data_IF_041801509176
#
_entry.id   IF_041801509176
#
_cell.length_a   1.000
_cell.length_b   1.000
_cell.length_c   1.000
_cell.angle_alpha   90.00
_cell.angle_beta   90.00
_cell.angle_gamma   90.00
#
_symmetry.space_group_name_H-M   'P 1'
#
loop_
_entity.id
_entity.type
_entity.pdbx_description
1 polymer ?
#
# COMPACT_ATOMS: atom_id res chain seq x y z
N UNK A 1 -9.61 11.43 24.95
CA UNK A 1 -10.51 12.70 23.90
C UNK A 1 -10.97 11.67 22.49
N UNK A 2 -12.03 12.29 22.86
CA UNK A 2 -12.82 11.66 21.94
C UNK A 2 -12.25 11.75 20.15
N UNK A 3 -11.32 12.64 19.75
CA UNK A 3 -10.95 13.00 18.12
C UNK A 3 -9.60 12.05 18.30
N UNK A 4 -8.66 11.72 19.60
CA UNK A 4 -7.77 10.68 19.24
C UNK A 4 -8.47 9.28 18.93
N UNK A 5 -9.74 8.85 19.84
CA UNK A 5 -10.23 7.32 19.77
C UNK A 5 -10.86 7.32 17.91
N UNK A 6 -11.57 8.31 17.82
CA UNK A 6 -12.40 8.49 16.51
C UNK A 6 -10.64 8.23 15.19
N UNK A 7 -9.80 8.77 15.27
CA UNK A 7 -8.23 9.05 14.51
C UNK A 7 -7.86 7.36 14.50
N UNK A 8 -7.76 6.98 15.90
CA UNK A 8 -6.94 5.54 15.88
C UNK A 8 -8.18 4.46 15.77
N UNK A 9 -9.45 4.59 16.05
CA UNK A 9 -10.22 3.62 15.02
C UNK A 9 -10.35 3.95 13.28
N UNK A 10 -9.97 4.78 12.96
CA UNK A 10 -9.59 5.12 11.92
C UNK A 10 -8.95 4.54 10.94
N UNK A 11 -7.28 4.41 11.81
CA UNK A 11 -6.59 4.05 11.35
C UNK A 11 -6.41 2.45 11.45
N UNK A 12 -6.91 1.71 12.71
CA UNK A 12 -7.25 0.29 12.46
C UNK A 12 -7.95 -0.30 11.78
N UNK A 13 -8.76 0.46 10.95
CA UNK A 13 -9.35 -0.13 9.39
C UNK A 13 -8.74 0.17 8.74
N UNK A 14 -8.27 -1.13 8.09
CA UNK A 14 -7.04 -1.00 6.86
C UNK A 14 -7.60 -0.55 5.72
N UNK A 15 -8.85 -0.88 5.31
CA UNK A 15 -9.42 0.18 3.82
C UNK A 15 -9.16 1.16 4.22
N UNK A 16 -9.93 1.58 5.14
CA UNK A 16 -10.19 2.99 5.34
C UNK A 16 -8.74 3.82 5.31
N UNK A 17 -7.85 3.48 5.98
CA UNK A 17 -6.62 4.06 5.58
C UNK A 17 -5.99 3.64 4.38
N UNK A 18 -6.07 2.66 3.87
CA UNK A 18 -5.60 2.44 2.47
C UNK A 18 -6.06 3.34 1.40
N UNK A 19 -7.25 3.89 1.48
CA UNK A 19 -8.25 4.59 0.86
C UNK A 19 -7.47 5.90 0.90
N UNK A 20 -7.52 6.29 2.13
CA UNK A 20 -7.03 7.66 2.47
C UNK A 20 -5.51 7.69 2.00
N UNK A 21 -4.47 7.01 2.23
CA UNK A 21 -3.42 6.74 2.17
C UNK A 21 -2.89 7.09 0.34
N UNK A 22 -3.83 6.76 0.06
CA UNK A 22 -4.00 6.58 -2.14
C UNK A 22 -4.02 7.94 -2.46
N UNK A 23 -5.73 8.67 -1.70
CA UNK A 23 -6.03 9.89 -1.60
C UNK A 23 -4.65 10.98 -1.30
N UNK A 24 -4.22 10.75 -0.04
CA UNK A 24 -2.80 11.98 -0.03
C UNK A 24 -1.84 11.72 -0.49
N UNK A 25 -1.60 10.56 -1.22
CA UNK A 25 -0.19 10.19 -2.24
C UNK A 25 -0.48 10.88 -3.26
N UNK A 26 -1.41 10.61 -4.18
CA UNK A 26 -2.09 10.93 -5.22
C UNK A 26 -3.24 11.58 -5.93
N UNK A 27 -4.32 11.31 -5.63
CA UNK A 27 -5.35 12.24 -5.23
C UNK A 27 -5.56 13.32 -4.99
N UNK A 28 -4.60 14.24 -4.08
CA UNK A 28 -4.79 15.43 -2.75
C UNK A 28 -3.67 16.21 -3.61
N UNK A 29 -4.16 17.63 -4.23
CA UNK A 29 -3.06 18.39 -4.68
C UNK A 29 -1.91 18.96 -4.05
N UNK A 30 -0.78 19.05 -3.85
CA UNK A 30 0.19 19.62 -2.80
C UNK A 30 -0.13 20.89 -2.88
N UNK A 31 -0.74 21.68 -3.36
CA UNK A 31 -0.80 23.15 -3.14
C UNK A 31 -2.06 23.16 -1.96
N UNK A 32 -3.46 22.41 -2.17
CA UNK A 32 -4.51 22.04 -1.59
C UNK A 32 -4.24 21.55 0.00
N UNK A 33 -2.84 20.52 0.27
CA UNK A 33 -2.26 20.52 1.27
C UNK A 33 -1.68 21.39 1.89
N UNK A 34 -1.09 22.04 1.07
CA UNK A 34 -0.78 23.91 1.72
C UNK A 34 -1.38 24.49 2.71
N UNK A 35 -2.55 24.76 1.83
CA UNK A 35 -3.22 25.39 2.17
C UNK A 35 -4.52 25.07 3.43
N UNK A 36 -4.76 23.71 3.66
CA UNK A 36 -5.07 23.20 4.86
C UNK A 36 -4.56 23.12 6.06
N UNK A 37 -2.59 23.12 6.04
CA UNK A 37 -1.86 22.92 6.84
C UNK A 37 -1.59 24.41 7.13
N UNK A 38 -1.36 25.44 6.16
CA UNK A 38 -1.27 27.04 6.88
C UNK A 38 -2.57 27.40 7.29
N UNK A 39 -4.04 27.43 6.89
CA UNK A 39 -5.01 27.51 7.78
C UNK A 39 -4.94 26.51 9.31
N UNK A 40 -4.44 25.39 9.97
CA UNK A 40 -4.16 25.06 11.08
C UNK A 40 -3.39 25.63 11.55
N UNK A 41 -2.02 25.98 11.03
CA UNK A 41 -0.83 26.54 11.40
C UNK A 41 -1.01 28.40 11.85
N UNK A 42 -2.02 28.99 11.09
CA UNK A 42 -2.50 30.24 10.93
C UNK A 42 -3.44 29.97 12.51
N UNK A 43 -4.37 29.06 12.71
CA UNK A 43 -5.40 28.59 14.00
C UNK A 43 -4.76 28.63 15.13
N UNK A 44 -3.63 28.14 15.09
CA UNK A 44 -2.44 27.30 16.46
C UNK A 44 -2.34 28.76 16.65
N UNK A 45 -1.33 29.38 15.85
CA UNK A 45 -0.83 30.63 16.38
C UNK A 45 -1.63 31.85 16.60
N UNK A 46 -3.05 31.56 16.36
CA UNK A 46 -4.10 32.63 17.01
C UNK A 46 -4.43 32.03 18.66
N UNK A 47 -5.01 30.77 18.67
CA UNK A 47 -4.72 30.41 20.00
C UNK A 47 -3.75 30.72 20.93
N UNK A 48 -2.64 30.35 20.44
CA UNK A 48 -1.30 30.97 21.40
C UNK A 48 -1.24 32.42 21.75
N UNK A 49 -1.86 32.93 20.87
CA UNK A 49 -1.74 34.74 21.27
C UNK A 49 -2.79 34.75 21.90
N UNK A 50 -3.95 33.83 22.16
CA UNK A 50 -4.72 34.63 23.16
C UNK A 50 -4.22 34.12 24.25
N UNK A 51 -3.93 32.43 24.23
CA UNK A 51 -3.35 31.64 25.37
C UNK A 51 -2.42 32.89 26.27
N UNK A 52 -1.41 33.26 25.74
CA UNK A 52 -0.27 34.22 26.26
C UNK A 52 -0.68 36.02 26.36
N UNK A 53 -2.01 36.25 25.89
CA UNK A 53 -2.55 37.53 26.19
C UNK A 53 -1.95 38.76 27.20
N UNK A 54 -2.20 37.51 28.65
CA UNK A 54 -1.67 38.65 29.90
C UNK A 54 -0.41 38.95 29.71
N UNK A 55 0.57 37.84 29.62
CA UNK A 55 1.61 38.19 29.16
C UNK A 55 2.39 38.86 28.24
N UNK A 56 1.90 39.15 27.15
CA UNK A 56 1.70 40.22 26.06
C UNK A 56 1.57 41.57 26.43
N UNK A 57 0.04 41.83 27.41
CA UNK A 57 -0.11 42.90 27.92
C UNK A 57 0.75 43.37 28.72
N UNK A 58 1.60 42.83 29.71
CA UNK A 58 2.52 43.15 30.77
C UNK A 58 4.02 43.44 29.89
N UNK A 59 4.19 43.13 28.03
CA UNK A 59 5.16 42.90 27.74
C UNK A 59 6.49 42.01 28.39
N UNK A 60 5.89 41.10 29.09
CA UNK A 60 7.22 40.17 29.20
C UNK A 60 7.00 38.86 28.19
N UNK A 61 5.98 38.80 27.32
CA UNK A 61 5.67 37.95 25.95
C UNK A 61 5.89 38.98 24.98
N UNK A 62 6.56 38.66 23.76
CA UNK A 62 6.77 39.67 22.65
C UNK A 62 6.57 38.24 21.58
N UNK A 63 5.71 39.37 20.41
CA UNK A 63 4.90 38.08 19.04
C UNK A 63 6.22 36.93 18.80
N UNK A 64 7.59 37.63 18.66
CA UNK A 64 9.03 36.60 18.40
C UNK A 64 8.90 35.13 19.10
N UNK A 65 8.86 35.54 20.60
CA UNK A 65 8.42 34.35 21.81
C UNK A 65 8.08 33.34 21.43
N UNK A 66 5.98 33.76 20.82
CA UNK A 66 5.23 33.14 20.28
C UNK A 66 5.25 32.13 19.04
N UNK A 67 6.24 33.04 17.96
CA UNK A 67 6.58 32.26 17.09
C UNK A 67 8.37 31.28 16.98
N UNK A 68 8.68 32.01 17.83
CA UNK A 68 9.41 30.73 18.59
C UNK A 68 9.14 29.11 19.45
N UNK A 69 7.98 29.17 19.93
CA UNK A 69 7.07 28.43 20.71
C UNK A 69 7.11 27.47 19.56
N UNK A 70 6.01 28.04 18.49
CA UNK A 70 5.51 27.63 17.54
C UNK A 70 6.49 26.95 16.53
N UNK A 71 7.43 27.70 16.07
CA UNK A 71 8.31 27.20 15.13
C UNK A 71 9.47 25.87 15.83
N UNK A 72 9.01 25.43 17.30
CA UNK A 72 9.61 24.98 18.06
C UNK A 72 8.86 23.41 18.11
N UNK A 73 7.27 23.51 18.36
CA UNK A 73 6.57 22.66 18.36
C UNK A 73 6.61 21.93 16.87
N UNK A 74 6.35 22.80 15.77
CA UNK A 74 6.06 22.64 14.34
C UNK A 74 7.55 22.29 13.60
N UNK A 75 8.55 21.63 14.45
CA UNK A 75 9.99 21.99 13.42
C UNK A 75 10.10 21.35 12.37
N UNK A 76 9.41 20.31 11.71
CA UNK A 76 8.98 19.69 10.65
C UNK A 76 8.38 20.58 9.47
N UNK A 77 7.46 21.57 9.96
CA UNK A 77 6.77 22.43 8.79
C UNK A 77 7.13 24.15 9.06
N UNK A 78 6.63 23.95 7.86
CA UNK A 78 6.75 23.92 6.16
C UNK A 78 7.17 23.25 5.91
N UNK A 79 8.74 23.28 6.25
CA UNK A 79 9.41 22.79 4.96
C UNK A 79 9.59 21.19 5.07
N UNK A 80 9.71 20.20 6.21
CA UNK A 80 9.92 18.49 5.94
C UNK A 80 8.49 18.72 5.21
N UNK A 81 7.47 18.71 6.09
CA UNK A 81 6.55 17.99 5.40
C UNK A 81 5.69 18.46 4.29
N UNK A 82 5.90 19.81 3.64
CA UNK A 82 5.92 20.19 2.02
C UNK A 82 6.87 19.75 1.32
N UNK A 83 7.86 18.78 1.74
CA UNK A 83 9.19 18.32 0.75
C UNK A 83 8.57 17.37 0.61
N UNK A 84 9.18 16.21 -1.01
CA UNK A 84 9.11 15.29 -1.63
C UNK A 84 9.20 14.64 -0.31
N UNK A 85 9.85 14.19 0.92
CA UNK A 85 9.87 13.53 1.47
C UNK A 85 8.27 13.33 2.72
N UNK A 86 7.62 14.77 2.60
CA UNK A 86 6.73 15.16 3.24
C UNK A 86 5.33 14.31 3.51
N UNK A 87 5.01 13.68 2.06
CA UNK A 87 3.73 12.91 2.04
C UNK A 87 3.73 11.90 2.75
N UNK A 88 4.86 11.21 3.15
CA UNK A 88 4.95 9.78 4.28
C UNK A 88 5.84 10.34 5.20
N UNK A 89 5.94 10.99 5.66
CA UNK A 89 5.66 11.62 6.89
C UNK A 89 4.43 11.89 7.73
N UNK A 90 3.20 11.80 6.88
CA UNK A 90 2.43 12.40 7.48
C UNK A 90 1.38 10.49 7.32
N UNK A 91 2.23 9.86 6.74
CA UNK A 91 1.10 8.80 6.91
C UNK A 91 2.23 7.79 7.94
N UNK A 92 3.83 8.30 8.36
CA UNK A 92 4.17 7.29 9.12
C UNK A 92 3.78 7.83 10.71
N UNK A 93 2.94 9.37 10.59
CA UNK A 93 2.33 9.75 11.67
C UNK A 93 1.23 9.12 12.32
N UNK A 94 0.41 8.70 11.35
CA UNK A 94 -0.92 8.27 11.22
C UNK A 94 -0.68 6.47 12.11
N UNK A 95 0.66 6.11 11.13
CA UNK A 95 1.03 4.77 11.19
C UNK A 95 1.31 4.92 13.30
N UNK A 96 2.04 5.51 13.67
CA UNK A 96 2.71 5.21 15.13
C UNK A 96 1.29 6.16 15.82
N UNK A 97 -0.08 5.94 15.86
CA UNK A 97 -1.20 6.28 16.37
C UNK A 97 -1.83 4.93 16.42
N UNK A 98 -1.66 4.07 15.10
CA UNK A 98 -1.95 2.66 14.85
C UNK A 98 -1.75 1.55 15.22
N UNK A 99 -0.54 2.04 16.05
CA UNK A 99 0.52 1.03 16.26
C UNK A 99 0.50 0.66 18.12
N UNK A 100 1.13 -0.50 18.43
CA UNK A 100 1.53 -0.23 20.13
C UNK A 100 2.45 0.25 20.57
N UNK A 101 3.77 0.37 19.54
CA UNK A 101 4.69 0.69 19.85
C UNK A 101 4.94 2.42 20.53
N UNK A 102 5.19 2.36 21.66
CA UNK A 102 5.25 3.46 22.45
C UNK A 102 6.69 4.32 21.97
N UNK A 103 7.68 3.34 21.72
CA UNK A 103 8.93 3.94 21.32
C UNK A 103 9.20 4.39 20.14
N UNK A 104 8.00 4.20 19.17
CA UNK A 104 7.93 4.93 17.33
C UNK A 104 7.81 6.05 18.10
N UNK A 105 6.36 6.39 18.73
CA UNK A 105 5.88 7.63 19.51
C UNK A 105 6.73 8.82 20.31
N UNK A 106 7.42 7.95 20.88
CA UNK A 106 8.79 8.58 21.64
C UNK A 106 9.90 9.20 21.08
N UNK A 107 10.27 8.69 19.95
CA UNK A 107 10.98 8.68 18.90
C UNK A 107 10.71 10.46 18.36
N UNK A 108 9.49 9.62 17.76
CA UNK A 108 8.96 10.96 16.91
C UNK A 108 8.74 12.28 17.59
N UNK A 109 8.32 12.07 19.33
CA UNK A 109 8.43 13.52 20.05
C UNK A 109 9.63 13.59 20.46
N UNK A 110 10.90 12.73 19.93
CA UNK A 110 12.00 12.86 20.82
C UNK A 110 12.96 13.89 20.15
N UNK A 111 12.70 14.20 18.53
CA UNK A 111 13.80 14.93 17.66
C UNK A 111 13.37 16.30 17.92
N UNK A 112 12.54 16.68 19.17
CA UNK A 112 12.37 18.61 19.27
C UNK A 112 13.54 18.37 20.49
N UNK A 113 15.01 18.74 19.67
CA UNK A 113 16.04 19.36 20.28
C UNK A 113 16.06 20.50 20.85
N UNK A 114 15.42 20.85 22.34
CA UNK A 114 14.94 21.87 23.26
C UNK A 114 15.79 21.70 24.08
N UNK A 115 17.41 22.70 23.96
CA UNK A 115 18.49 23.21 25.35
C UNK A 115 17.60 23.54 25.90
N UNK A 116 17.09 22.83 27.42
CA UNK A 116 16.91 23.70 28.15
C UNK A 116 17.39 23.13 29.79
N UNK A 117 17.65 23.96 30.56
CA UNK A 117 17.94 23.86 32.25
C UNK A 117 16.64 23.30 33.08
N UNK A 118 15.10 23.45 32.24
CA UNK A 118 14.45 22.92 33.28
C UNK A 118 13.37 21.88 32.27
N UNK A 119 13.71 20.67 32.70
CA UNK A 119 12.66 19.58 32.22
C UNK A 119 11.37 19.56 32.42
N UNK A 120 10.88 20.74 33.22
CA UNK A 120 9.37 20.80 33.14
C UNK A 120 8.89 21.48 31.40
N UNK A 121 9.73 22.38 30.92
CA UNK A 121 9.59 23.15 30.19
C UNK A 121 9.86 22.35 28.46
N UNK A 122 11.02 21.04 28.64
CA UNK A 122 10.62 20.52 27.45
C UNK A 122 9.17 19.27 27.64
N UNK A 123 8.84 19.05 28.47
CA UNK A 123 7.98 18.11 28.73
C UNK A 123 6.50 18.87 28.21
N UNK A 124 6.43 20.51 28.58
CA UNK A 124 5.56 21.02 28.08
C UNK A 124 5.50 21.19 26.47
N UNK A 125 6.53 21.65 25.94
CA UNK A 125 6.86 21.54 24.93
C UNK A 125 5.96 20.30 23.67
N UNK A 126 6.77 19.20 24.56
CA UNK A 126 6.18 17.88 23.89
C UNK A 126 5.23 17.29 23.93
N UNK A 127 4.22 17.54 24.70
CA UNK A 127 2.91 17.63 25.44
C UNK A 127 1.94 18.36 24.05
N UNK A 128 2.64 20.05 24.11
CA UNK A 128 1.91 20.90 23.14
C UNK A 128 1.85 19.92 21.80
N UNK A 129 3.43 20.20 21.17
CA UNK A 129 3.60 19.12 20.06
C UNK A 129 2.62 18.04 19.87
N UNK A 130 2.52 17.76 20.41
CA UNK A 130 1.94 15.73 20.92
C UNK A 130 0.17 16.19 20.47
N UNK A 131 -0.15 17.35 21.11
CA UNK A 131 -1.68 17.84 21.07
C UNK A 131 -2.28 18.28 19.44
N UNK A 132 -1.05 19.53 19.39
CA UNK A 132 -1.14 20.14 18.17
C UNK A 132 -1.24 19.36 16.88
N UNK A 133 -0.52 18.24 16.27
CA UNK A 133 -0.56 17.35 15.62
C UNK A 133 -1.25 16.57 15.53
N UNK A 134 -1.98 16.07 16.96
CA UNK A 134 -3.32 15.21 16.40
C UNK A 134 -4.74 15.98 16.18
N UNK A 135 -4.68 16.93 16.27
CA UNK A 135 -5.81 18.19 16.26
C UNK A 135 -5.53 18.45 14.84
N UNK A 136 -4.48 18.51 14.50
CA UNK A 136 -3.96 19.16 12.59
C UNK A 136 -4.47 17.61 11.81
N UNK A 137 -4.34 16.94 12.16
CA UNK A 137 -4.68 15.12 11.22
C UNK A 137 -5.57 15.04 11.46
N UNK A 138 -6.31 15.21 13.27
CA UNK A 138 -7.85 14.81 13.01
C UNK A 138 -9.00 15.77 12.22
N UNK A 139 -8.28 17.06 12.15
CA UNK A 139 -9.12 17.86 11.01
C UNK A 139 -8.58 17.49 9.57
N UNK A 140 -8.21 16.84 8.85
CA UNK A 140 -7.46 16.27 7.85
C UNK A 140 -8.49 14.92 7.14
N UNK A 141 -8.64 14.65 8.37
CA UNK A 141 -8.78 13.38 8.07
C UNK A 141 -10.26 13.47 8.28
N UNK A 142 -10.75 14.32 8.98
CA UNK A 142 -12.84 14.66 8.53
C UNK A 142 -12.91 15.13 7.76
N UNK A 143 -11.86 16.37 7.20
CA UNK A 143 -12.06 16.98 5.94
C UNK A 143 -12.43 15.92 4.97
N UNK A 144 -11.37 14.71 4.61
CA UNK A 144 -11.13 13.61 3.78
C UNK A 144 -12.46 12.91 4.03
N UNK A 145 -13.05 12.26 4.97
CA UNK A 145 -14.47 11.52 5.66
C UNK A 145 -15.84 12.31 5.14
N UNK A 146 -15.79 13.53 4.97
CA UNK A 146 -16.54 14.59 4.52
C UNK A 146 -16.21 14.58 3.04
N UNK A 147 -15.95 14.78 2.54
CA UNK A 147 -15.16 14.33 0.82
C UNK A 147 -15.82 13.47 0.45
N UNK A 148 -15.26 12.61 1.06
CA UNK A 148 -16.31 10.67 0.67
C UNK A 148 -17.60 10.55 1.00
N UNK A 149 -18.22 10.87 2.40
CA UNK A 149 -19.19 10.58 2.47
C UNK A 149 -20.45 10.87 1.01
N UNK A 150 -20.07 12.50 0.86
CA UNK A 150 -20.81 13.11 -0.36
C UNK A 150 -20.56 12.08 -1.77
N UNK A 151 -20.10 10.79 -1.66
CA UNK A 151 -19.93 9.99 -2.61
C UNK A 151 -19.84 8.57 -2.85
N UNK A 152 -20.59 7.81 -1.26
CA UNK A 152 -21.16 6.63 -1.95
C UNK A 152 -22.87 6.33 -0.61
N UNK A 153 -23.46 5.64 -1.04
CA UNK A 153 -24.05 4.46 -0.70
C UNK A 153 -23.89 3.70 -1.78
N UNK A 154 -22.95 2.28 -1.85
CA UNK A 154 -22.61 1.47 -2.97
C UNK A 154 -21.62 0.15 -2.34
N UNK A 155 -22.31 -0.43 -1.50
CA UNK A 155 -21.46 -1.76 -1.45
C UNK A 155 -20.08 -2.14 -1.24
N UNK A 156 -20.39 -2.54 0.68
CA UNK A 156 -19.84 -3.19 1.12
C UNK A 156 -19.60 -4.53 0.14
N UNK A 157 -18.44 -5.20 -0.27
CA UNK A 157 -18.20 -6.38 -0.11
C UNK A 157 -16.81 -6.90 0.59
N UNK A 158 -17.41 -6.99 2.07
CA UNK A 158 -16.58 -7.58 3.15
C UNK A 158 -16.22 -9.31 2.51
N UNK A 159 -15.13 -9.81 2.07
CA UNK A 159 -14.09 -10.64 1.60
C UNK A 159 -12.94 -10.47 2.26
N UNK A 160 -12.68 -10.11 3.66
CA UNK A 160 -11.03 -11.05 4.40
C UNK A 160 -11.44 -11.98 5.97
N UNK A 161 -12.09 -12.57 5.83
CA UNK A 161 -11.84 -13.68 6.92
C UNK A 161 -10.24 -14.39 6.56
N UNK A 162 -9.42 -13.50 7.30
CA UNK A 162 -8.17 -13.88 7.50
C UNK A 162 -7.86 -13.95 8.91
N UNK A 163 -7.49 -14.84 9.33
CA UNK A 163 -6.97 -15.44 10.56
C UNK A 163 -6.21 -14.51 11.65
N UNK A 164 -6.28 -14.55 12.57
CA UNK A 164 -6.17 -13.48 13.54
C UNK A 164 -4.62 -13.49 13.76
N UNK A 165 -3.52 -13.64 13.01
CA UNK A 165 -2.12 -13.60 13.29
C UNK A 165 -1.28 -12.83 12.39
N UNK A 166 -1.87 -12.40 11.08
CA UNK A 166 -1.32 -11.10 10.31
C UNK A 166 -1.21 -10.02 11.06
N UNK A 167 0.12 -9.11 11.00
CA UNK A 167 0.30 -8.10 11.04
C UNK A 167 -0.74 -7.19 10.25
N UNK A 168 -0.61 -6.09 10.83
CA UNK A 168 -1.74 -4.72 9.83
C UNK A 168 -1.25 -4.17 8.92
N UNK A 169 0.29 -4.22 9.22
CA UNK A 169 0.68 -3.53 7.92
C UNK A 169 0.40 -4.55 6.46
N UNK A 170 0.64 -6.05 6.43
CA UNK A 170 0.80 -6.85 5.69
C UNK A 170 -1.12 -6.41 5.26
N UNK A 171 -2.08 -6.84 6.18
CA UNK A 171 -3.43 -6.49 5.81
C UNK A 171 -3.35 -5.00 4.91
N UNK A 172 -2.87 -4.07 4.91
CA UNK A 172 -2.92 -2.59 4.07
C UNK A 172 -2.32 -3.07 2.59
N UNK A 173 -1.02 -3.95 3.06
CA UNK A 173 -0.59 -3.58 1.93
C UNK A 173 -1.31 -4.98 0.87
N UNK A 174 -1.87 -6.00 1.08
CA UNK A 174 -2.75 -6.76 0.76
C UNK A 174 -4.08 -6.02 -0.16
N UNK A 175 -4.27 -4.95 1.21
CA UNK A 175 -5.44 -4.22 0.57
C UNK A 175 -5.22 -3.29 -0.87
N UNK A 176 -4.01 -2.43 -0.43
CA UNK A 176 -3.49 -1.90 -1.46
C UNK A 176 -3.50 -2.29 -2.71
N UNK A 177 -2.74 -3.41 -2.80
CA UNK A 177 -2.54 -4.57 -4.27
C UNK A 177 -4.07 -4.33 -4.38
N UNK A 178 -5.32 -5.53 -3.61
CA UNK A 178 -6.32 -5.37 -4.43
C UNK A 178 -6.78 -4.40 -5.00
N UNK A 179 -6.58 -3.53 -4.33
CA UNK A 179 -7.13 -1.63 -4.84
C UNK A 179 -6.20 -0.87 -6.38
N UNK A 180 -5.31 -1.63 -6.42
CA UNK A 180 -4.65 -1.01 -7.31
C UNK A 180 -3.56 -0.17 -6.61
N UNK A 181 -3.47 0.21 -6.19
CA UNK A 181 -2.59 1.25 -5.45
C UNK A 181 -1.35 1.30 -5.34
N UNK A 182 -0.52 1.49 -6.58
CA UNK A 182 0.91 1.27 -6.19
C UNK A 182 1.60 2.30 -5.56
N UNK A 183 1.53 3.65 -5.26
CA UNK A 183 1.83 4.48 -4.09
C UNK A 183 1.87 4.25 -2.94
N UNK A 184 0.28 3.36 -2.56
CA UNK A 184 0.85 3.18 -1.00
C UNK A 184 1.39 1.85 -1.01
N UNK A 185 1.36 0.90 -1.91
CA UNK A 185 2.34 -0.02 -1.86
C UNK A 185 4.15 0.25 -1.83
N UNK A 186 3.98 1.02 -2.71
CA UNK A 186 5.55 1.83 -2.75
C UNK A 186 5.98 2.39 -1.73
N UNK A 187 5.19 3.21 -1.30
CA UNK A 187 5.28 3.99 0.39
C UNK A 187 5.56 2.82 1.31
N UNK A 188 4.68 1.93 1.76
CA UNK A 188 5.04 0.44 2.95
C UNK A 188 6.59 -0.03 2.59
N UNK A 189 6.82 -0.29 1.18
CA UNK A 189 8.12 -0.93 0.73
C UNK A 189 9.38 -0.27 1.21
N UNK A 190 9.19 0.82 0.76
CA UNK A 190 10.65 2.15 0.56
C UNK A 190 10.50 2.84 2.08
N UNK A 191 9.53 2.57 2.94
CA UNK A 191 9.32 2.60 4.63
C UNK A 191 9.83 1.80 5.12
N UNK A 192 10.36 0.32 4.54
CA UNK A 192 10.95 -0.69 5.12
C UNK A 192 9.46 -1.29 5.94
N UNK A 193 8.62 -1.19 5.84
CA UNK A 193 7.08 -1.39 7.20
C UNK A 193 7.10 -2.94 6.54
N UNK A 194 7.05 -3.41 5.43
CA UNK A 194 7.21 -4.74 5.22
C UNK A 194 8.16 -4.72 4.18
N UNK A 195 8.41 -6.64 4.31
CA UNK A 195 8.66 -7.45 3.41
C UNK A 195 8.91 -7.34 2.27
N UNK A 196 8.87 -6.99 1.03
CA UNK A 196 8.44 -7.14 -0.36
C UNK A 196 8.51 -8.76 -0.87
N UNK A 197 9.35 -9.45 0.04
CA UNK A 197 9.50 -10.70 -0.41
C UNK A 197 8.49 -11.83 0.74
N UNK A 198 7.42 -11.33 1.28
CA UNK A 198 6.87 -11.88 2.38
C UNK A 198 6.32 -12.87 1.43
N UNK A 199 5.71 -14.08 2.16
CA UNK A 199 4.85 -14.83 1.79
C UNK A 199 3.67 -15.30 2.90
N UNK A 200 2.21 -15.26 2.44
CA UNK A 200 1.43 -15.30 3.19
C UNK A 200 1.18 -16.98 3.43
N UNK A 201 0.13 -17.20 4.84
CA UNK A 201 0.04 -18.75 5.10
C UNK A 201 -0.55 -19.79 4.06
N UNK A 202 -0.87 -19.22 2.66
CA UNK A 202 -0.82 -19.99 1.60
C UNK A 202 0.08 -20.07 1.07
N UNK A 203 1.62 -19.89 0.85
CA UNK A 203 2.69 -19.51 0.40
C UNK A 203 2.37 -18.42 -0.86
N UNK A 204 2.03 -17.69 -0.87
CA UNK A 204 1.71 -17.09 -2.08
C UNK A 204 2.43 -15.56 -1.92
N UNK A 205 3.06 -14.63 -3.00
CA UNK A 205 4.16 -13.74 -2.84
C UNK A 205 3.30 -12.51 -3.00
N UNK A 206 3.55 -11.61 -2.75
CA UNK A 206 2.84 -9.94 -3.51
C UNK A 206 2.14 -9.69 -4.93
N UNK A 207 3.29 -10.64 -5.29
CA UNK A 207 3.17 -10.82 -7.23
C UNK A 207 2.19 -11.71 -7.63
N UNK A 208 2.40 -13.09 -6.66
CA UNK A 208 1.27 -13.48 -6.96
C UNK A 208 -0.60 -12.92 -6.32
N UNK A 209 -0.11 -12.19 -5.45
CA UNK A 209 -1.89 -11.86 -5.00
C UNK A 209 -2.14 -10.51 -6.05
N UNK A 210 -1.14 -10.22 -6.60
CA UNK A 210 -1.24 -8.78 -7.71
C UNK A 210 -2.00 -9.77 -8.79
N UNK A 211 -1.90 -10.81 -9.42
CA UNK A 211 -2.58 -12.05 -10.14
C UNK A 211 -3.80 -12.02 -9.62
N UNK A 212 -3.77 -12.65 -9.08
CA UNK A 212 -5.01 -13.02 -8.30
C UNK A 212 -6.39 -12.07 -8.05
N UNK A 213 -5.72 -10.97 -8.27
CA UNK A 213 -6.63 -9.27 -8.07
C UNK A 213 -6.82 -8.61 -8.98
N UNK A 214 -6.35 -9.24 -10.08
CA UNK A 214 -6.43 -8.51 -11.45
C UNK A 214 -5.69 -7.42 -11.32
N UNK A 215 -4.64 -7.26 -11.36
CA UNK A 215 -4.03 -5.64 -11.11
C UNK A 215 -2.64 -5.55 -11.59
N UNK A 216 -2.21 -5.50 -13.17
CA UNK A 216 -1.43 -5.10 -14.12
C UNK A 216 -0.10 -4.09 -13.14
N UNK A 217 -0.70 -3.10 -13.02
CA UNK A 217 0.04 -1.97 -12.59
C UNK A 217 0.90 -2.11 -11.14
N UNK A 218 0.35 -2.44 -9.97
CA UNK A 218 1.24 -3.71 -9.15
C UNK A 218 2.18 -4.38 -9.55
N UNK A 219 1.53 -5.30 -10.50
CA UNK A 219 2.07 -6.20 -10.88
C UNK A 219 3.73 -6.02 -11.87
N UNK A 220 3.65 -4.80 -12.56
CA UNK A 220 4.47 -4.14 -13.12
C UNK A 220 5.50 -3.58 -11.97
N UNK A 221 4.86 -2.93 -11.32
CA UNK A 221 6.02 -2.09 -9.96
C UNK A 221 6.69 -3.18 -9.41
N UNK A 222 6.01 -4.14 -8.76
CA UNK A 222 6.70 -5.61 -8.25
C UNK A 222 7.87 -6.20 -8.74
N UNK A 223 7.66 -6.26 -10.09
CA UNK A 223 8.43 -6.86 -10.54
C UNK A 223 9.71 -6.16 -11.29
N UNK A 224 9.11 -4.62 -11.77
CA UNK A 224 10.18 -4.17 -12.14
C UNK A 224 11.00 -3.37 -11.20
N UNK A 225 10.47 -2.37 -10.31
CA UNK A 225 10.73 -1.52 -9.19
C UNK A 225 11.61 -1.78 -7.96
N UNK A 226 10.64 -3.17 -7.43
CA UNK A 226 11.41 -3.71 -5.96
C UNK A 226 12.68 -4.13 -6.41
N UNK A 227 13.60 -3.89 -5.36
CA UNK A 227 14.56 -4.45 -5.12
C UNK A 227 15.20 -5.01 -3.73
N UNK A 228 15.78 -6.20 -3.49
CA UNK A 228 15.93 -7.24 -4.81
C UNK A 228 15.30 -7.41 -5.29
N UNK A 229 15.17 -8.22 -6.78
CA UNK A 229 13.97 -9.20 -7.27
C UNK A 229 13.51 -9.73 -6.63
N UNK A 230 11.76 -9.85 -6.69
CA UNK A 230 11.07 -10.71 -6.38
C UNK A 230 11.37 -12.13 -6.92
N UNK A 231 10.64 -13.50 -6.81
CA UNK A 231 11.10 -14.46 -7.26
C UNK A 231 9.50 -14.90 -7.85
N UNK A 232 9.23 -14.44 -9.78
CA UNK A 232 8.15 -14.29 -9.91
C UNK A 232 7.83 -16.19 -10.50
N UNK A 233 8.12 -16.83 -10.27
CA UNK A 233 8.26 -18.03 -10.19
C UNK A 233 7.55 -18.96 -8.81
N UNK A 234 7.53 -18.16 -7.72
CA UNK A 234 7.12 -18.39 -6.46
C UNK A 234 6.11 -19.58 -6.71
N UNK A 235 5.89 -20.73 -6.32
CA UNK A 235 4.55 -21.51 -6.52
C UNK A 235 3.25 -20.93 -5.36
N UNK A 236 2.27 -20.89 -5.34
CA UNK A 236 1.31 -20.99 -3.93
C UNK A 236 1.31 -22.63 -3.52
N UNK A 237 0.63 -22.31 -2.17
CA UNK A 237 0.46 -23.82 -1.73
C UNK A 237 -0.20 -24.71 -2.64
N UNK A 238 -1.06 -23.95 -3.61
CA UNK A 238 -1.72 -25.46 -4.73
C UNK A 238 -0.91 -25.47 -5.62
N UNK A 239 0.46 -25.26 -5.39
CA UNK A 239 1.54 -25.39 -6.80
C UNK A 239 1.20 -24.46 -7.70
N UNK A 240 0.30 -23.80 -8.21
CA UNK A 240 0.49 -22.31 -9.42
C UNK A 240 1.45 -21.58 -9.16
N UNK A 241 2.06 -21.63 -10.06
CA UNK A 241 2.89 -20.17 -9.77
C UNK A 241 2.21 -18.74 -10.46
N UNK A 242 2.36 -17.88 -10.53
CA UNK A 242 1.92 -16.69 -10.68
C UNK A 242 1.57 -16.60 -12.40
N UNK A 243 1.90 -17.32 -13.02
CA UNK A 243 1.92 -17.52 -14.50
C UNK A 243 0.59 -18.67 -15.02
N UNK A 244 0.77 -19.84 -14.09
CA UNK A 244 -0.19 -20.45 -14.09
C UNK A 244 -1.66 -19.85 -13.27
N UNK A 245 -2.20 -19.23 -12.47
CA UNK A 245 -2.67 -17.94 -12.32
C UNK A 245 -3.32 -17.42 -13.15
N UNK A 246 -2.20 -16.43 -13.86
CA UNK A 246 -2.57 -15.56 -15.05
C UNK A 246 -3.21 -16.36 -16.29
N UNK A 247 -2.53 -17.43 -17.03
CA UNK A 247 -3.22 -18.69 -17.80
C UNK A 247 -4.57 -18.70 -17.54
N UNK A 248 -4.76 -19.27 -16.37
CA UNK A 248 -6.43 -19.94 -15.54
C UNK A 248 -7.19 -18.86 -15.32
N UNK A 249 -6.85 -17.50 -15.39
CA UNK A 249 -7.97 -16.61 -15.47
C UNK A 249 -7.97 -15.76 -17.01
N UNK A 250 -7.15 -16.72 -17.94
CA UNK A 250 -7.56 -15.75 -19.49
C UNK A 250 -7.11 -14.79 -19.44
N UNK A 251 -6.50 -13.74 -18.64
CA UNK A 251 -5.81 -12.80 -18.44
C UNK A 251 -4.74 -12.25 -19.60
N UNK A 252 -4.73 -12.17 -20.74
CA UNK A 252 -3.85 -11.82 -21.78
C UNK A 252 -2.36 -10.62 -21.30
N UNK A 253 -2.91 -9.87 -20.51
CA UNK A 253 -2.09 -8.14 -19.72
C UNK A 253 -1.50 -8.68 -18.74
N UNK A 254 -1.62 -9.86 -17.79
CA UNK A 254 -0.99 -10.13 -16.77
C UNK A 254 0.20 -11.17 -17.40
N UNK A 255 -0.18 -12.58 -18.56
CA UNK A 255 0.39 -13.03 -18.90
C UNK A 255 1.49 -12.34 -19.88
N UNK A 256 1.54 -11.09 -20.40
CA UNK A 256 2.22 -10.73 -21.37
C UNK A 256 3.18 -9.90 -20.35
N UNK A 257 2.62 -9.18 -18.95
CA UNK A 257 3.60 -8.85 -17.82
C UNK A 257 4.46 -9.71 -17.38
N UNK A 258 4.07 -11.21 -17.51
CA UNK A 258 5.34 -11.81 -16.79
C UNK A 258 5.80 -12.32 -17.57
N UNK A 259 5.72 -12.73 -18.88
CA UNK A 259 6.00 -13.43 -19.95
C UNK A 259 7.44 -12.18 -20.06
N UNK A 260 7.09 -11.01 -20.03
CA UNK A 260 8.27 -9.98 -20.04
C UNK A 260 9.40 -10.33 -18.97
N UNK A 261 9.10 -10.61 -18.16
CA UNK A 261 10.68 -11.02 -16.99
C UNK A 261 11.45 -11.84 -17.51
N UNK A 262 12.45 -12.03 -17.38
CA UNK A 262 13.72 -13.06 -18.27
C UNK A 262 13.75 -14.01 -17.42
N UNK A 263 13.39 -13.96 -16.57
CA UNK A 263 13.83 -15.26 -15.40
C UNK A 263 12.58 -15.79 -15.10
N UNK A 264 10.97 -15.52 -15.64
CA UNK A 264 9.79 -16.40 -15.86
C UNK A 264 10.41 -17.89 -16.44
N UNK A 265 9.85 -19.02 -15.97
CA UNK A 265 9.59 -20.15 -16.21
C UNK A 265 8.28 -20.51 -17.08
N UNK A 266 8.40 -20.37 -18.36
CA UNK A 266 7.26 -20.21 -18.97
C UNK A 266 6.30 -21.89 -18.82
N UNK A 267 7.29 -22.78 -18.94
CA UNK A 267 7.18 -24.67 -18.69
C UNK A 267 7.52 -24.82 -17.42
N UNK A 268 6.73 -23.71 -16.20
CA UNK A 268 7.10 -24.21 -15.14
C UNK A 268 5.65 -25.23 -14.87
N UNK A 269 6.05 -26.65 -13.98
CA UNK A 269 4.83 -27.73 -13.97
C UNK A 269 4.55 -27.26 -12.31
N UNK A 270 2.88 -27.71 -12.53
CA UNK A 270 2.14 -27.71 -11.02
C UNK A 270 2.22 -29.56 -10.84
N UNK A 271 2.99 -29.96 -9.79
CA UNK A 271 2.65 -31.32 -9.51
C UNK A 271 1.35 -31.49 -8.79
N UNK A 272 0.74 -30.61 -8.60
CA UNK A 272 -0.28 -30.89 -7.64
C UNK A 272 -1.65 -31.06 -8.36
N UNK A 273 -1.25 -30.55 -9.95
CA UNK A 273 -2.18 -30.67 -10.72
C UNK A 273 -1.31 -31.47 -11.87
N UNK A 274 -1.44 -33.02 -11.72
CA UNK A 274 -0.38 -33.40 -13.05
C UNK A 274 0.27 -33.11 -13.81
N UNK A 275 1.21 -32.31 -13.51
CA UNK A 275 2.27 -31.32 -13.98
C UNK A 275 1.87 -30.67 -15.22
N UNK A 276 0.65 -30.06 -14.42
CA UNK A 276 0.23 -28.81 -15.39
C UNK A 276 1.03 -27.73 -15.08
N UNK A 277 0.54 -27.03 -16.80
CA UNK A 277 1.98 -26.19 -17.14
C UNK A 277 0.74 -25.15 -17.51
N UNK A 278 1.01 -23.80 -17.54
CA UNK A 278 0.52 -23.12 -17.77
C UNK A 278 -0.30 -22.85 -19.35
N UNK A 279 0.33 -23.40 -20.04
CA UNK A 279 -0.76 -23.32 -21.26
C UNK A 279 -1.26 -24.83 -21.25
N UNK A 280 -1.26 -25.87 -20.26
CA UNK A 280 -2.27 -26.36 -20.25
C UNK A 280 -3.61 -26.30 -19.88
N UNK A 281 -2.96 -25.15 -19.03
CA UNK A 281 -4.66 -24.34 -18.11
C UNK A 281 -5.01 -23.31 -19.04
N UNK A 282 -4.24 -22.88 -19.96
CA UNK A 282 -4.94 -21.84 -21.07
C UNK A 282 -5.86 -22.80 -22.01
N UNK A 283 -5.50 -23.71 -22.69
CA UNK A 283 -6.23 -24.59 -23.75
C UNK A 283 -7.94 -25.15 -23.04
N UNK A 284 -7.22 -25.63 -21.41
CA UNK A 284 -8.65 -26.29 -20.59
C UNK A 284 -9.49 -25.08 -20.94
N UNK A 285 -9.36 -24.12 -20.79
CA UNK A 285 -10.08 -22.70 -20.41
C UNK A 285 -10.84 -22.45 -21.85
N UNK A 286 -10.25 -22.40 -23.19
CA UNK A 286 -10.02 -21.88 -23.99
C UNK A 286 -9.50 -20.77 -24.22
N UNK A 287 -8.81 -20.11 -23.42
CA UNK A 287 -8.62 -18.66 -23.36
C UNK A 287 -7.01 -18.95 -25.04
N UNK A 288 -7.72 -18.31 -26.22
CA UNK A 288 -7.07 -18.46 -27.41
C UNK A 288 -5.73 -17.69 -27.46
N UNK A 289 -6.33 -16.18 -27.45
CA UNK A 289 -4.95 -15.20 -26.86
C UNK A 289 -4.02 -15.44 -25.99
N UNK A 290 -4.69 -16.59 -25.01
CA UNK A 290 -3.45 -16.34 -24.62
C UNK A 290 -2.47 -17.94 -24.54
N UNK A 291 -3.07 -18.58 -25.52
CA UNK A 291 -2.46 -19.95 -25.92
C UNK A 291 -1.66 -19.17 -26.87
N UNK A 292 -1.39 -18.63 -28.01
CA UNK A 292 -1.64 -17.76 -28.96
C UNK A 292 0.21 -17.26 -28.52
N UNK A 293 -0.15 -16.60 -27.03
CA UNK A 293 0.99 -15.88 -26.65
C UNK A 293 1.80 -16.44 -25.75
N UNK A 294 1.62 -17.79 -24.90
CA UNK A 294 2.41 -18.50 -24.53
C UNK A 294 3.37 -19.34 -25.79
N UNK A 295 2.15 -19.91 -26.51
CA UNK A 295 3.61 -20.40 -27.34
C UNK A 295 4.46 -19.32 -28.52
N UNK A 296 3.77 -18.10 -28.50
CA UNK A 296 5.22 -17.30 -29.27
C UNK A 296 6.00 -16.93 -28.38
N UNK A 297 6.00 -17.55 -27.17
CA UNK A 297 7.20 -16.83 -26.52
C UNK A 297 7.92 -18.32 -26.04
N UNK A 298 7.56 -19.28 -26.49
CA UNK A 298 8.51 -20.83 -26.61
C UNK A 298 7.78 -21.48 -25.72
N UNK A 299 6.38 -21.56 -24.90
CA UNK A 299 6.02 -21.97 -24.74
C UNK A 299 6.17 -23.80 -25.01
N UNK A 300 6.38 -24.93 -24.13
CA UNK A 300 7.00 -26.39 -24.90
C UNK A 300 5.64 -27.15 -24.74
N UNK A 301 5.01 -27.42 -26.15
CA UNK A 301 3.66 -27.70 -26.45
C UNK A 301 4.06 -29.43 -26.54
N UNK A 302 4.70 -29.83 -26.33
CA UNK A 302 5.12 -31.53 -26.02
C UNK A 302 5.23 -31.89 -24.80
N UNK A 303 5.41 -31.44 -23.69
CA UNK A 303 4.64 -31.45 -22.32
C UNK A 303 3.56 -31.76 -22.26
N UNK A 304 3.69 -33.01 -20.65
CA UNK A 304 2.50 -33.92 -20.63
C UNK A 304 1.67 -33.36 -19.37
N UNK A 305 0.50 -33.04 -19.11
CA UNK A 305 -0.63 -32.96 -18.35
C UNK A 305 -0.80 -34.22 -17.79
N UNK A 306 -0.62 -34.86 -16.93
CA UNK A 306 -0.60 -36.58 -17.07
C UNK A 306 -0.16 -37.11 -17.79
N UNK A 307 -0.60 -38.06 -18.40
CA UNK A 307 -0.48 -38.68 -19.79
C UNK A 307 -0.96 -37.72 -21.10
N UNK A 308 -1.67 -36.58 -21.16
CA UNK A 308 -2.19 -35.91 -22.35
C UNK A 308 -1.08 -34.59 -22.36
N UNK A 309 -0.93 -34.86 -23.50
CA UNK A 309 -0.65 -33.28 -24.76
C UNK A 309 -1.33 -32.52 -24.46
N UNK A 310 -0.78 -31.60 -24.72
CA UNK A 310 -1.52 -30.31 -25.63
C UNK A 310 -2.51 -30.36 -26.61
N UNK A 311 -1.96 -31.22 -27.49
CA UNK A 311 -2.87 -31.07 -28.04
C UNK A 311 -4.52 -32.81 -27.73
N UNK A 312 -4.15 -33.31 -26.62
CA UNK A 312 -5.26 -34.23 -26.68
C UNK A 312 -6.23 -33.44 -25.90
N UNK A 313 -5.45 -32.33 -24.40
CA UNK A 313 -6.46 -31.49 -23.86
C UNK A 313 -7.27 -30.84 -25.43
N UNK A 314 -6.95 -30.66 -25.88
CA UNK A 314 -7.85 -29.13 -26.91
C UNK A 314 -8.88 -29.94 -27.66
N UNK A 315 -8.64 -30.97 -28.14
CA UNK A 315 -9.50 -32.29 -28.26
C UNK A 315 -10.46 -32.58 -27.21
N UNK A 316 -10.09 -32.73 -26.17
CA UNK A 316 -10.96 -33.41 -25.22
C UNK A 316 -11.76 -32.25 -25.07
N UNK A 317 -11.51 -30.89 -24.61
CA UNK A 317 -12.22 -29.75 -24.20
C UNK A 317 -12.54 -28.80 -25.71
N UNK A 318 -12.47 -29.55 -26.68
CA UNK A 318 -13.21 -28.99 -27.93
C UNK A 318 -12.81 -27.50 -28.64
N UNK A 319 -11.55 -27.33 -28.37
CA UNK A 319 -11.03 -26.93 -29.09
C UNK A 319 -10.19 -27.13 -30.36
N UNK A 320 -10.66 -27.45 -30.97
CA UNK A 320 -10.80 -27.80 -32.30
C UNK A 320 -9.50 -26.99 -33.28
N UNK A 321 -9.82 -25.33 -33.04
CA UNK A 321 -9.42 -24.35 -34.13
C UNK A 321 -7.79 -24.06 -33.42
N UNK A 322 -7.47 -24.63 -32.12
CA UNK A 322 -6.08 -24.50 -31.38
C UNK A 322 -5.21 -25.50 -32.14
N UNK A 323 -5.68 -26.60 -32.42
CA UNK A 323 -4.67 -27.46 -33.21
C UNK A 323 -3.78 -27.42 -33.86
N UNK A 324 -3.91 -26.20 -35.11
CA UNK A 324 -2.89 -25.92 -35.95
C UNK A 324 -1.71 -25.38 -35.30
N UNK A 325 -2.14 -24.69 -34.11
CA UNK A 325 -1.04 -23.97 -33.28
C UNK A 325 -0.14 -24.70 -32.69
N UNK A 326 -0.47 -26.02 -31.96
CA UNK A 326 -0.12 -27.07 -31.45
C UNK A 326 0.80 -28.02 -32.35
N UNK A 327 1.01 -27.94 -33.15
CA UNK A 327 1.83 -28.42 -34.09
C UNK A 327 3.01 -28.17 -34.11
N UNK A 328 3.32 -27.28 -34.26
CA UNK A 328 5.08 -26.81 -34.07
C UNK A 328 5.70 -27.12 -32.66
#
# INVERSE_FOLDING_TARGET
NKSVQNLCDFCLNAEKFVQFSHFWLSDFPDQQKNEIFELEYEIIVEEANFAFAVGRDQRKVINRDILSLISAIFREYPGVLLSSKGPYMFLDYLHVLSSDKQTSYKRLLSDVKCSTRNKQFAQWILAMRSFTLLSVWSAIVNFYRNLKRDVSPGQDRSLLSSSSKESIHHQRVVQAIRLGFVDVLHYYITTALVNPHYKDSHNRTYIFTAVMYNQPSVLHYLINRVKPPIDVNCPADTGNTPLHAAANNGNVNLVTILLQNPRIDINSKNPQCEDATPLHLAIMLGNDEVVEKLLKMGANVQLKMGDLTAQDIARDFGHAELLPLLTT
#
